data_IF_204805689590
#
_entry.id   IF_204805689590
#
_cell.length_a   1.000
_cell.length_b   1.000
_cell.length_c   1.000
_cell.angle_alpha   90.00
_cell.angle_beta   90.00
_cell.angle_gamma   90.00
#
_symmetry.space_group_name_H-M   'P 1'
#
loop_
_entity.id
_entity.type
_entity.pdbx_description
1 polymer ?
#
# COMPACT_ATOMS: atom_id res chain seq x y z
N UNK A 1 -6.20 7.73 2.46
CA UNK A 1 -6.58 7.97 3.91
C UNK A 1 -4.97 7.72 4.25
N UNK A 2 -4.47 8.48 5.35
CA UNK A 2 -3.18 8.40 6.03
C UNK A 2 -2.67 9.82 5.27
N UNK A 3 -1.88 10.47 5.94
CA UNK A 3 -0.91 11.86 5.07
C UNK A 3 0.48 11.93 5.52
N UNK A 4 0.76 10.69 6.32
CA UNK A 4 1.93 10.52 6.32
C UNK A 4 3.04 10.49 5.61
N UNK A 5 3.85 9.78 5.44
CA UNK A 5 5.18 9.80 4.20
C UNK A 5 4.49 9.15 3.31
N UNK A 6 4.09 8.39 3.33
CA UNK A 6 3.48 7.61 2.19
C UNK A 6 2.27 8.28 1.69
N UNK A 7 1.61 8.04 2.11
CA UNK A 7 0.31 8.82 1.96
C UNK A 7 0.29 10.10 1.21
N UNK A 8 1.03 11.08 1.50
CA UNK A 8 1.53 12.42 0.99
C UNK A 8 2.26 12.62 -0.31
N UNK A 9 3.45 11.43 -0.50
CA UNK A 9 3.88 10.97 -1.30
C UNK A 9 2.99 10.44 -2.61
N UNK A 10 2.40 9.41 -2.44
CA UNK A 10 1.11 8.85 -3.32
C UNK A 10 0.55 9.93 -3.55
N UNK A 11 -0.21 10.85 -3.08
CA UNK A 11 -1.15 11.86 -3.26
C UNK A 11 -0.27 12.92 -4.18
N UNK A 12 1.11 12.61 -4.30
CA UNK A 12 1.75 14.07 -5.03
C UNK A 12 1.86 13.26 -6.31
N UNK A 13 2.42 11.70 -6.42
CA UNK A 13 2.10 11.14 -7.09
C UNK A 13 0.51 10.93 -8.46
N UNK A 14 -0.55 10.88 -7.81
CA UNK A 14 -1.84 11.40 -8.39
C UNK A 14 -2.00 12.31 -8.98
N UNK A 15 -1.36 13.53 -8.10
CA UNK A 15 -2.18 14.66 -8.85
C UNK A 15 -1.01 14.82 -9.79
N UNK A 16 -0.09 14.86 -10.16
CA UNK A 16 1.00 14.59 -11.47
C UNK A 16 0.42 14.21 -12.66
N UNK A 17 -0.48 13.22 -12.22
CA UNK A 17 -1.02 12.72 -13.45
C UNK A 17 -2.48 13.06 -13.62
N UNK A 18 -2.60 14.16 -12.82
CA UNK A 18 -4.09 14.91 -13.32
C UNK A 18 -4.98 14.25 -12.49
N UNK A 19 -4.77 13.70 -11.16
CA UNK A 19 -5.99 13.38 -10.52
C UNK A 19 -6.45 14.45 -9.55
N UNK A 20 -7.23 14.38 -9.21
CA UNK A 20 -8.12 15.07 -7.40
C UNK A 20 -7.82 14.38 -6.59
N UNK A 21 -6.94 14.78 -5.30
CA UNK A 21 -7.00 13.92 -4.33
C UNK A 21 -7.59 14.45 -3.23
N UNK A 22 -8.25 13.95 -2.28
CA UNK A 22 -8.81 14.42 -1.07
C UNK A 22 -8.22 13.35 -0.33
N UNK A 23 -7.52 14.18 1.09
CA UNK A 23 -7.05 13.32 2.11
C UNK A 23 -7.95 13.29 3.74
N UNK A 24 -7.39 12.25 3.92
CA UNK A 24 -7.87 11.88 5.63
C UNK A 24 -6.86 12.05 6.59
N UNK A 25 -6.74 13.02 7.54
CA UNK A 25 -5.54 11.85 8.67
C UNK A 25 -6.07 13.34 10.04
N UNK A 26 -6.65 12.54 10.55
CA UNK A 26 -7.45 13.23 12.28
C UNK A 26 -6.21 14.17 12.71
N UNK A 27 -5.31 13.32 12.12
CA UNK A 27 -4.02 14.10 13.42
C UNK A 27 -3.28 15.56 12.66
N UNK A 28 -3.75 15.66 11.33
CA UNK A 28 -3.41 17.08 10.86
C UNK A 28 -3.88 18.25 10.78
N UNK A 29 -3.93 19.13 10.70
CA UNK A 29 -4.88 20.84 10.52
C UNK A 29 -5.26 20.10 8.96
N UNK A 30 -6.61 20.40 9.23
CA UNK A 30 -8.03 20.78 8.00
C UNK A 30 -7.38 21.52 6.55
N UNK A 31 -5.93 22.56 7.28
CA UNK A 31 -5.57 22.62 5.49
C UNK A 31 -4.71 22.23 4.91
N UNK A 32 -4.42 20.76 5.52
CA UNK A 32 -3.26 20.07 5.12
C UNK A 32 -3.70 19.09 3.97
N UNK A 33 -2.66 19.29 2.66
CA UNK A 33 -3.62 18.51 1.25
C UNK A 33 -4.77 18.04 1.09
N UNK A 34 -5.55 19.02 1.48
CA UNK A 34 -7.13 19.29 1.06
C UNK A 34 -7.71 17.90 2.00
N UNK A 35 -7.35 18.17 3.28
CA UNK A 35 -7.47 17.34 4.13
C UNK A 35 -9.39 17.34 4.37
N UNK A 36 -10.08 16.26 3.87
CA UNK A 36 -11.71 16.38 4.06
C UNK A 36 -12.18 15.42 5.30
N UNK A 37 -13.15 15.35 5.82
CA UNK A 37 -13.93 14.82 6.17
C UNK A 37 -13.97 13.19 5.93
N UNK A 38 -13.63 12.47 6.71
CA UNK A 38 -13.48 10.75 6.61
C UNK A 38 -15.10 10.23 5.41
N UNK A 39 -16.04 10.81 5.63
CA UNK A 39 -17.20 10.19 4.61
C UNK A 39 -17.23 10.94 3.09
N UNK A 40 -16.40 12.11 3.67
CA UNK A 40 -15.94 12.39 2.22
C UNK A 40 -14.90 11.86 0.98
N UNK A 41 -13.79 11.51 1.88
CA UNK A 41 -13.14 10.77 1.13
C UNK A 41 -13.41 9.06 0.68
N UNK A 42 -14.69 8.74 1.49
CA UNK A 42 -15.08 7.05 1.09
C UNK A 42 -15.79 7.86 0.17
N UNK A 43 -16.52 9.05 -0.75
CA UNK A 43 -16.98 8.92 -1.60
C UNK A 43 -16.29 8.82 -3.05
N UNK A 44 -15.01 8.87 -2.97
CA UNK A 44 -14.39 8.67 -4.07
C UNK A 44 -14.20 8.25 -4.96
N UNK A 45 -13.60 7.87 -6.16
CA UNK A 45 -13.51 6.55 -7.08
C UNK A 45 -12.76 5.73 -6.85
N UNK A 46 -11.34 6.14 -6.08
CA UNK A 46 -10.55 5.22 -5.60
C UNK A 46 -10.13 5.92 -4.15
N UNK A 47 -10.00 4.78 -3.07
CA UNK A 47 -9.96 5.24 -1.72
C UNK A 47 -8.55 3.81 -1.72
N UNK A 48 -7.61 4.84 -1.37
CA UNK A 48 -6.32 3.89 -0.35
C UNK A 48 -5.92 4.20 0.63
N UNK A 49 -5.32 3.05 1.55
CA UNK A 49 -5.02 3.21 2.86
C UNK A 49 -3.88 2.82 3.08
N UNK A 50 -3.18 4.26 3.77
CA UNK A 50 -1.66 4.15 4.04
C UNK A 50 -1.35 5.07 5.56
N UNK A 51 -2.48 4.27 6.78
CA UNK A 51 -2.16 4.42 8.10
C UNK A 51 -1.48 2.98 8.70
N UNK A 52 -0.88 3.80 9.98
CA UNK A 52 -0.17 2.39 10.92
C UNK A 52 -1.54 1.72 11.21
N UNK A 53 -1.12 0.53 11.40
CA UNK A 53 -2.63 -0.51 12.71
C UNK A 53 -1.84 0.20 14.02
N UNK A 54 -3.36 0.97 14.87
CA UNK A 54 -3.42 1.02 15.48
C UNK A 54 -4.88 0.69 16.44
N UNK A 55 -4.80 0.34 17.60
CA UNK A 55 -5.96 0.04 18.49
C UNK A 55 -6.53 1.22 19.64
N UNK A 56 -7.54 1.25 19.87
CA UNK A 56 -8.26 2.08 20.80
C UNK A 56 -7.40 2.69 22.47
N UNK A 57 -6.64 1.53 22.89
CA UNK A 57 -5.55 1.53 23.87
C UNK A 57 -4.23 2.71 23.24
N UNK A 58 -4.24 2.85 22.18
CA UNK A 58 -2.71 3.24 21.49
C UNK A 58 -2.68 4.13 21.03
N UNK A 59 -4.03 4.62 20.38
CA UNK A 59 -4.80 6.34 19.58
C UNK A 59 -5.95 6.73 19.87
N UNK A 60 -6.22 8.11 19.97
CA UNK A 60 -7.40 8.14 19.69
C UNK A 60 -8.06 8.07 18.64
N UNK A 61 -7.43 7.83 17.52
CA UNK A 61 -7.90 7.56 16.25
C UNK A 61 -7.58 6.28 15.85
N UNK A 62 -8.34 5.33 16.51
CA UNK A 62 -7.95 3.87 16.10
C UNK A 62 -8.01 3.44 14.34
N UNK A 63 -7.45 2.67 13.53
CA UNK A 63 -7.29 2.49 12.66
C UNK A 63 -7.36 0.75 12.22
N UNK A 64 -7.69 0.39 13.71
CA UNK A 64 -8.10 -1.44 13.42
C UNK A 64 -9.47 -0.79 13.10
N UNK A 65 -9.57 -2.08 11.83
CA UNK A 65 -11.28 -2.19 11.55
C UNK A 65 -11.80 -0.54 11.09
N UNK A 66 -10.82 0.52 10.69
CA UNK A 66 -11.03 1.72 10.20
C UNK A 66 -12.14 1.60 9.00
N UNK A 67 -12.32 0.71 8.07
CA UNK A 67 -13.29 0.44 7.66
C UNK A 67 -13.87 -1.04 7.76
N UNK A 68 -15.17 -1.04 8.31
CA UNK A 68 -15.64 -1.38 8.70
C UNK A 68 -16.88 -1.88 7.70
N UNK A 69 -18.32 -2.15 8.65
CA UNK A 69 -19.29 -2.47 7.84
C UNK A 69 -19.92 -1.77 7.28
N UNK A 70 -19.96 -0.61 8.20
CA UNK A 70 -20.67 0.97 7.69
C UNK A 70 -20.29 1.66 7.38
N UNK A 71 -18.90 1.85 7.26
CA UNK A 71 -17.68 2.58 6.63
C UNK A 71 -17.76 2.16 4.57
N UNK A 72 -17.78 0.88 4.51
CA UNK A 72 -17.78 0.12 2.99
C UNK A 72 -18.94 0.47 2.35
N UNK A 73 -20.44 0.21 3.30
CA UNK A 73 -21.53 0.51 3.14
C UNK A 73 -21.54 2.28 2.69
N UNK A 74 -21.06 3.02 3.42
CA UNK A 74 -21.18 4.35 2.78
C UNK A 74 -20.14 4.61 0.98
N UNK A 75 -19.28 4.01 0.98
CA UNK A 75 -18.51 3.55 -0.05
C UNK A 75 -19.11 3.24 -1.83
N UNK A 76 -19.58 4.35 -2.36
CA UNK A 76 -19.96 3.92 -3.77
C UNK A 76 -19.75 2.63 -4.30
N UNK A 77 -20.89 2.07 -4.89
CA UNK A 77 -20.20 0.18 -5.26
C UNK A 77 -18.97 0.96 -5.88
N UNK A 78 -18.72 1.35 -6.82
CA UNK A 78 -17.59 1.56 -8.40
C UNK A 78 -16.44 1.89 -7.59
N UNK A 79 -15.98 2.37 -6.32
CA UNK A 79 -15.32 2.46 -5.84
C UNK A 79 -14.05 1.45 -5.70
N UNK A 80 -12.87 1.79 -6.05
CA UNK A 80 -11.88 1.27 -6.40
C UNK A 80 -10.67 0.98 -4.88
N UNK A 81 -10.99 -0.16 -4.14
CA UNK A 81 -10.42 0.05 -2.90
C UNK A 81 -8.85 -0.25 -2.53
N UNK A 82 -7.90 -0.07 -2.36
CA UNK A 82 -6.74 -0.28 -2.39
C UNK A 82 -5.76 -0.66 -0.47
N UNK A 83 -5.60 -1.54 -0.20
CA UNK A 83 -4.97 -1.72 0.93
C UNK A 83 -3.24 -2.22 0.93
N UNK A 84 -2.52 -1.26 0.97
CA UNK A 84 -1.21 -1.71 1.05
C UNK A 84 -0.58 -0.96 2.27
N UNK A 85 -1.38 -1.28 3.43
CA UNK A 85 -0.98 -0.14 4.48
C UNK A 85 -1.01 -1.66 5.55
N UNK A 86 -1.46 -1.98 6.47
CA UNK A 86 -1.96 -3.03 7.15
C UNK A 86 -3.20 -4.11 6.99
N UNK A 87 -3.51 -4.92 7.24
CA UNK A 87 -4.92 -6.15 7.13
C UNK A 87 -5.98 -5.69 7.57
N UNK A 88 -5.64 -6.12 9.20
CA UNK A 88 -6.70 -5.45 10.17
C UNK A 88 -7.12 -4.04 9.97
N UNK A 89 -6.78 -3.46 9.07
CA UNK A 89 -7.46 -1.88 9.07
C UNK A 89 -8.24 -1.89 8.09
N UNK A 90 -8.97 -2.85 7.54
CA UNK A 90 -10.60 -3.58 6.91
C UNK A 90 -10.65 -4.64 8.19
N UNK A 91 -11.54 -4.49 8.09
CA UNK A 91 -12.37 -5.92 8.68
C UNK A 91 -12.84 -6.94 7.32
N UNK A 92 -11.84 -8.23 7.75
CA UNK A 92 -12.19 -9.30 6.22
C UNK A 92 -13.99 -9.60 6.16
N UNK A 93 -14.55 -10.08 7.26
CA UNK A 93 -15.88 -10.27 7.20
C UNK A 93 -16.58 -9.59 6.82
N UNK A 94 -16.47 -7.95 6.98
CA UNK A 94 -17.13 -6.86 6.28
C UNK A 94 -16.99 -6.69 5.02
N UNK A 95 -15.54 -6.62 4.41
CA UNK A 95 -15.01 -6.82 2.98
C UNK A 95 -15.80 -7.77 2.55
N UNK A 96 -15.53 -8.57 2.95
CA UNK A 96 -16.09 -10.42 1.63
C UNK A 96 -17.73 -9.95 1.99
N UNK A 97 -18.18 -9.58 2.49
CA UNK A 97 -19.58 -9.22 2.85
C UNK A 97 -20.05 -8.03 1.72
N UNK A 98 -19.34 -7.02 1.52
CA UNK A 98 -19.47 -5.74 0.87
C UNK A 98 -19.21 -6.35 -0.58
N UNK A 99 -17.42 -7.02 -0.86
CA UNK A 99 -17.77 -7.41 -2.29
C UNK A 99 -18.79 -8.33 -3.00
N UNK A 100 -19.20 -8.94 -2.16
CA UNK A 100 -20.57 -9.97 -2.55
C UNK A 100 -21.45 -9.20 -3.00
N UNK A 101 -21.81 -8.18 -2.39
CA UNK A 101 -23.03 -7.48 -2.10
C UNK A 101 -23.05 -6.29 -3.66
N UNK A 102 -21.66 -6.00 -3.53
CA UNK A 102 -21.38 -4.34 -4.21
C UNK A 102 -20.48 -4.74 -5.43
N UNK A 103 -19.91 -6.15 -5.91
CA UNK A 103 -19.27 -6.37 -7.08
C UNK A 103 -17.94 -5.33 -6.90
N UNK A 104 -17.56 -4.44 -5.96
CA UNK A 104 -16.23 -3.67 -5.63
C UNK A 104 -15.01 -4.15 -6.36
N UNK A 105 -14.52 -3.66 -7.15
CA UNK A 105 -13.25 -3.95 -7.35
C UNK A 105 -11.55 -3.13 -5.96
N UNK A 106 -11.49 -4.50 -5.36
CA UNK A 106 -10.43 -4.25 -4.62
C UNK A 106 -9.12 -4.96 -4.65
N UNK A 107 -8.14 -4.10 -4.32
CA UNK A 107 -6.87 -4.70 -4.32
C UNK A 107 -5.90 -4.63 -3.01
N UNK A 108 -5.55 -5.74 -3.02
CA UNK A 108 -4.86 -6.07 -2.04
C UNK A 108 -3.32 -6.28 -1.52
N UNK A 109 -2.27 -6.07 -0.93
CA UNK A 109 -0.87 -5.90 -0.60
C UNK A 109 -0.81 -6.83 0.63
N UNK A 110 -1.90 -6.79 1.58
CA UNK A 110 -2.10 -6.45 2.79
C UNK A 110 -3.21 -7.73 3.29
N UNK A 111 -3.45 -9.01 4.50
CA UNK A 111 -4.35 -9.48 4.75
C UNK A 111 -4.51 -9.18 6.01
N UNK A 112 -5.97 -9.41 6.35
CA UNK A 112 -6.03 -9.55 8.17
C UNK A 112 -5.76 -10.82 8.80
N UNK A 113 -5.58 -11.61 8.08
CA UNK A 113 -4.83 -12.96 9.03
C UNK A 113 -3.38 -13.48 7.94
N UNK A 114 -2.89 -12.70 7.82
CA UNK A 114 -1.59 -12.97 7.01
C UNK A 114 -0.88 -13.55 8.20
N UNK A 115 -0.15 -14.40 7.77
CA UNK A 115 0.43 -14.97 6.27
C UNK A 115 -0.08 -16.30 5.79
N UNK A 116 -1.42 -16.47 6.28
CA UNK A 116 -2.38 -17.76 5.71
C UNK A 116 -3.79 -16.70 5.37
N UNK A 117 -3.70 -16.85 4.02
CA UNK A 117 -4.50 -16.11 2.37
C UNK A 117 -5.88 -17.14 2.69
N UNK A 118 -6.92 -16.97 2.37
CA UNK A 118 -8.26 -18.34 2.00
C UNK A 118 -8.38 -17.77 0.56
N UNK A 119 -8.37 -19.08 -0.51
CA UNK A 119 -8.58 -18.95 -1.91
C UNK A 119 -9.79 -17.75 -1.70
N UNK A 120 -10.86 -18.13 -1.21
CA UNK A 120 -12.05 -17.54 -1.10
C UNK A 120 -12.33 -16.54 -1.35
N UNK A 121 -11.40 -15.08 -0.57
CA UNK A 121 -10.98 -14.35 -0.64
C UNK A 121 -10.12 -13.74 -1.65
N UNK A 122 -9.30 -14.49 -2.19
CA UNK A 122 -8.54 -14.39 -3.42
C UNK A 122 -9.28 -14.60 -4.20
N UNK A 123 -10.20 -14.91 -4.73
CA UNK A 123 -10.97 -15.43 -5.99
C UNK A 123 -11.92 -13.78 -5.92
N UNK A 124 -12.47 -13.39 -4.90
CA UNK A 124 -13.04 -11.86 -4.92
C UNK A 124 -12.11 -10.69 -5.15
N UNK A 125 -10.92 -10.42 -5.21
CA UNK A 125 -10.15 -9.65 -5.30
C UNK A 125 -9.52 -9.42 -7.01
N UNK A 126 -9.47 -7.78 -7.24
CA UNK A 126 -9.20 -7.63 -8.60
C UNK A 126 -7.64 -8.18 -8.83
N UNK A 127 -7.07 -7.13 -7.58
CA UNK A 127 -5.51 -7.80 -7.69
C UNK A 127 -5.21 -7.78 -5.49
N UNK A 128 -4.33 -8.91 -5.97
CA UNK A 128 -3.61 -9.85 -4.54
C UNK A 128 -2.45 -9.63 -4.58
N UNK A 129 -1.44 -9.25 -3.96
CA UNK A 129 -0.04 -9.20 -3.69
C UNK A 129 0.61 -9.64 -2.15
N UNK A 130 1.30 -10.54 -2.20
CA UNK A 130 2.11 -11.16 -0.85
C UNK A 130 2.74 -9.89 -0.17
N UNK A 131 2.44 -9.06 0.57
CA UNK A 131 2.75 -7.74 1.28
C UNK A 131 4.24 -7.88 0.42
N UNK A 132 4.33 -6.77 -0.52
CA UNK A 132 5.38 -6.53 -1.49
C UNK A 132 5.47 -5.40 -1.57
N UNK A 133 4.32 -3.95 -1.50
CA UNK A 133 4.18 -2.73 -1.70
C UNK A 133 5.75 -2.10 -1.50
N UNK A 134 6.16 -2.61 -0.37
CA UNK A 134 7.77 -1.60 0.53
C UNK A 134 8.73 -2.43 -0.28
N UNK A 135 8.39 -3.51 -1.07
CA UNK A 135 9.89 -4.25 -1.88
C UNK A 135 10.48 -4.20 -2.68
N UNK A 136 10.92 -2.42 -2.85
CA UNK A 136 12.24 -1.92 -3.71
C UNK A 136 13.57 -2.26 -3.03
N UNK A 137 14.67 -2.07 -3.86
CA UNK A 137 16.07 -1.96 -3.26
C UNK A 137 16.25 -0.47 -2.14
N UNK A 138 15.42 0.55 -3.27
CA UNK A 138 15.95 1.43 -2.30
C UNK A 138 15.09 1.51 -0.83
N UNK A 139 13.70 1.32 -1.08
CA UNK A 139 13.07 0.64 0.31
C UNK A 139 13.70 -0.09 1.78
N UNK A 140 14.35 -1.13 1.13
CA UNK A 140 15.46 -1.98 2.03
C UNK A 140 16.56 -1.09 2.41
N UNK A 141 17.38 -0.52 1.46
CA UNK A 141 18.20 0.32 1.78
C UNK A 141 18.12 1.41 2.84
N UNK A 142 17.33 2.33 2.80
CA UNK A 142 16.86 3.27 2.87
C UNK A 142 16.80 3.02 4.82
N UNK A 143 16.31 2.34 5.62
CA UNK A 143 16.10 1.75 6.82
C UNK A 143 17.32 2.02 7.14
N UNK A 144 18.51 1.03 6.80
CA UNK A 144 19.77 1.00 6.99
C UNK A 144 20.66 2.18 6.92
N UNK A 145 20.29 3.13 5.97
CA UNK A 145 20.61 4.32 5.95
C UNK A 145 20.55 5.60 6.95
N UNK A 146 19.34 5.56 7.12
CA UNK A 146 18.62 6.20 8.22
C UNK A 146 19.41 5.68 9.72
N UNK A 147 19.36 4.71 9.92
CA UNK A 147 19.97 4.04 11.08
C UNK A 147 21.63 4.36 11.03
N UNK A 148 22.11 4.70 10.01
CA UNK A 148 23.88 5.20 9.71
C UNK A 148 24.25 6.27 9.95
N UNK A 149 22.96 7.03 9.16
CA UNK A 149 23.05 8.23 9.54
C UNK A 149 22.98 8.95 10.70
N UNK A 150 21.84 8.60 11.79
CA UNK A 150 21.80 8.44 13.01
C UNK A 150 23.12 8.35 13.77
N UNK A 151 23.09 7.11 13.47
CA UNK A 151 24.84 6.78 14.48
C UNK A 151 25.87 7.81 14.29
N UNK A 152 25.87 8.51 13.01
CA UNK A 152 26.76 9.06 13.02
C UNK A 152 26.77 10.50 13.27
N UNK A 153 25.39 10.89 13.34
CA UNK A 153 25.27 12.13 13.80
C UNK A 153 24.92 11.87 15.29
N UNK A 154 25.05 11.01 15.88
CA UNK A 154 25.28 10.92 17.80
C UNK A 154 26.56 10.87 17.91
N UNK A 155 27.42 10.12 16.79
CA UNK A 155 28.90 10.48 17.07
C UNK A 155 29.61 11.23 16.82
N UNK A 156 28.62 12.48 15.99
CA UNK A 156 29.46 14.24 15.37
C UNK A 156 30.41 13.57 14.78
N UNK A 157 30.56 12.79 13.92
CA UNK A 157 30.99 11.92 12.28
C UNK A 157 30.06 12.49 11.10
N UNK A 158 31.20 13.00 9.99
CA UNK A 158 30.19 12.64 9.01
C UNK A 158 30.18 11.28 8.15
N UNK A 159 28.61 11.08 7.78
CA UNK A 159 28.36 10.05 6.82
C UNK A 159 29.78 9.59 5.80
N UNK A 160 30.06 8.00 5.52
CA UNK A 160 31.19 7.94 4.47
C UNK A 160 30.57 7.28 3.55
N UNK A 161 29.69 6.93 3.27
CA UNK A 161 29.05 5.73 2.80
C UNK A 161 27.19 6.94 2.89
N UNK A 162 26.55 6.72 1.44
CA UNK A 162 25.75 6.40 0.85
C UNK A 162 24.96 5.57 0.07
N UNK A 163 23.24 5.04 0.43
CA UNK A 163 22.95 3.68 -0.39
C UNK A 163 23.01 3.96 -1.72
N UNK A 164 23.12 5.53 -2.49
CA UNK A 164 22.78 5.86 -3.53
C UNK A 164 24.13 5.08 -4.31
N UNK A 165 25.32 5.28 -4.15
CA UNK A 165 26.42 4.38 -4.23
C UNK A 165 26.50 2.57 -4.38
N UNK A 166 25.46 2.12 -3.81
CA UNK A 166 25.18 0.69 -3.62
C UNK A 166 24.08 0.75 -4.75
N UNK A 167 23.09 1.28 -5.39
CA UNK A 167 21.60 0.84 -6.22
C UNK A 167 22.74 0.87 -7.70
N UNK A 168 22.10 -0.10 -8.49
CA UNK A 168 22.13 -0.26 -10.05
C UNK A 168 21.66 0.75 -10.72
N UNK A 169 22.18 1.08 -11.67
CA UNK A 169 21.59 1.80 -12.61
C UNK A 169 19.73 1.56 -12.91
N UNK A 170 19.22 2.20 -12.88
CA UNK A 170 17.74 2.39 -13.50
C UNK A 170 17.27 3.08 -14.35
N UNK A 171 16.23 2.95 -15.20
CA UNK A 171 15.38 3.09 -16.89
C UNK A 171 14.03 3.78 -15.92
N UNK A 172 13.60 3.37 -14.66
CA UNK A 172 12.04 3.71 -14.23
C UNK A 172 11.95 5.00 -14.17
N UNK A 173 12.09 5.82 -15.31
CA UNK A 173 11.99 7.56 -14.96
C UNK A 173 10.47 8.00 -14.73
N UNK A 174 10.03 8.41 -13.72
CA UNK A 174 8.96 8.99 -13.50
C UNK A 174 8.60 10.01 -14.49
N UNK A 175 9.36 11.10 -15.25
CA UNK A 175 8.60 11.40 -16.69
C UNK A 175 8.53 10.63 -17.30
N UNK A 176 8.98 9.83 -18.11
CA UNK A 176 8.10 8.45 -18.64
C UNK A 176 7.08 8.05 -18.28
N UNK A 177 6.67 7.64 -17.44
CA UNK A 177 5.52 7.18 -16.72
C UNK A 177 4.70 8.19 -16.76
N UNK A 178 4.45 9.98 -15.94
CA UNK A 178 3.90 10.63 -16.10
C UNK A 178 2.84 11.03 -17.63
N UNK A 179 4.50 11.33 -18.43
CA UNK A 179 4.03 11.47 -19.92
C UNK A 179 2.99 10.44 -20.42
N UNK A 180 3.25 9.05 -20.28
CA UNK A 180 2.33 8.09 -20.79
C UNK A 180 2.08 6.80 -19.91
N UNK A 181 0.78 7.30 -18.29
CA UNK A 181 0.83 6.17 -17.75
C UNK A 181 0.73 4.64 -18.06
N UNK A 182 -0.30 5.08 -19.00
CA UNK A 182 -0.10 3.77 -20.33
C UNK A 182 1.16 2.46 -19.88
N UNK A 183 2.09 3.59 -19.66
CA UNK A 183 3.39 2.28 -20.02
C UNK A 183 3.97 2.28 -18.46
N UNK A 184 2.89 1.98 -17.36
CA UNK A 184 3.50 1.27 -16.03
C UNK A 184 3.95 -0.36 -16.37
N UNK A 185 2.83 -0.61 -17.15
CA UNK A 185 2.96 -2.43 -17.21
C UNK A 185 4.65 -2.90 -18.08
N UNK A 186 4.97 -2.01 -18.59
CA UNK A 186 6.74 -1.63 -19.03
C UNK A 186 7.19 -2.07 -17.86
N UNK A 187 7.70 -1.41 -16.71
CA UNK A 187 8.38 -0.93 -15.90
C UNK A 187 8.10 -2.39 -14.86
N UNK A 188 6.88 -2.27 -14.34
CA UNK A 188 6.22 -3.36 -13.09
C UNK A 188 4.72 -3.58 -13.63
N UNK A 189 4.68 -5.10 -13.75
CA UNK A 189 3.49 -5.88 -14.10
C UNK A 189 2.97 -6.54 -12.80
N UNK A 190 2.87 -5.49 -12.35
CA UNK A 190 1.81 -6.52 -10.87
C UNK A 190 1.03 -7.42 -10.90
N UNK A 191 0.32 -7.61 -12.18
CA UNK A 191 -0.28 -9.18 -12.19
C UNK A 191 0.26 -10.14 -12.47
N UNK A 192 1.91 -10.52 -12.59
CA UNK A 192 2.62 -11.16 -12.72
C UNK A 192 2.99 -11.43 -10.76
N UNK A 193 2.79 -10.30 -9.96
CA UNK A 193 2.97 -10.79 -8.62
C UNK A 193 1.72 -11.84 -7.89
N UNK A 194 0.30 -10.93 -8.67
CA UNK A 194 -0.95 -11.46 -8.26
C UNK A 194 -0.90 -13.22 -8.79
N UNK A 195 -0.59 -13.31 -9.98
CA UNK A 195 -0.61 -14.76 -10.22
C UNK A 195 0.41 -15.92 -9.77
N UNK A 196 1.73 -15.20 -9.27
CA UNK A 196 2.14 -16.34 -8.08
C UNK A 196 1.48 -16.44 -6.97
N UNK A 197 1.00 -15.35 -6.18
CA UNK A 197 -0.04 -15.58 -5.12
C UNK A 197 -1.17 -16.77 -5.33
N UNK A 198 -1.53 -16.41 -6.42
CA UNK A 198 -2.60 -17.71 -6.66
C UNK A 198 -2.11 -18.94 -7.33
N UNK A 199 -0.97 -19.12 -7.86
CA UNK A 199 -0.29 -20.19 -8.04
C UNK A 199 0.17 -21.19 -6.80
N UNK A 200 -0.01 -20.27 -5.73
CA UNK A 200 0.56 -20.97 -4.11
C UNK A 200 -1.17 -21.54 -3.32
N UNK A 201 -1.92 -21.50 -3.92
CA UNK A 201 -3.27 -22.07 -3.61
C UNK A 201 -3.15 -23.23 -3.18
N UNK A 202 -3.52 -24.15 -2.32
CA UNK A 202 -3.54 -25.44 -2.08
C UNK A 202 -4.47 -25.49 -1.34
N UNK A 203 -5.18 -27.06 -0.90
CA UNK A 203 -6.55 -27.28 0.39
C UNK A 203 -7.27 -26.03 0.27
N UNK A 204 -7.22 -24.43 -0.89
CA UNK A 204 -8.26 -23.79 0.04
C UNK A 204 -7.97 -22.36 0.23
N UNK A 205 -6.53 -22.50 0.41
CA UNK A 205 -5.85 -21.84 0.97
C UNK A 205 -3.98 -21.14 0.39
N UNK A 206 -3.39 -19.76 0.36
CA UNK A 206 -2.33 -20.02 0.43
C UNK A 206 -1.72 -20.30 1.92
N UNK A 207 -0.67 -21.02 2.28
CA UNK A 207 -0.30 -21.41 3.35
C UNK A 207 0.71 -20.12 3.48
N UNK A 208 0.90 -20.06 5.32
CA UNK A 208 1.80 -19.33 5.94
C UNK A 208 3.39 -18.98 5.10
N UNK A 209 3.76 -20.55 4.59
CA UNK A 209 5.30 -20.80 4.82
C UNK A 209 5.04 -20.60 2.74
N UNK A 210 4.15 -20.85 2.23
CA UNK A 210 4.45 -20.43 0.80
C UNK A 210 3.96 -19.02 0.92
N UNK A 211 3.43 -17.93 1.41
CA UNK A 211 3.17 -16.84 1.67
C UNK A 211 4.39 -16.01 1.93
N UNK A 212 5.45 -16.59 3.17
CA UNK A 212 6.51 -16.00 3.91
C UNK A 212 7.47 -16.20 2.23
N UNK A 213 7.68 -17.41 1.41
CA UNK A 213 8.78 -17.71 0.45
C UNK A 213 8.39 -16.69 -0.55
N UNK A 214 7.34 -16.52 -1.09
CA UNK A 214 7.21 -15.24 -2.31
C UNK A 214 7.16 -14.50 -1.45
N UNK A 215 7.55 -13.64 -0.26
CA UNK A 215 7.99 -12.49 0.08
C UNK A 215 9.78 -12.69 0.27
N UNK A 216 10.19 -13.90 0.43
CA UNK A 216 11.64 -14.25 0.72
C UNK A 216 12.79 -13.58 -0.64
N UNK A 217 11.29 -14.71 -1.41
CA UNK A 217 11.96 -14.82 -3.04
C UNK A 217 12.05 -13.94 -3.93
N UNK A 218 11.30 -13.09 -3.49
CA UNK A 218 10.75 -11.72 -4.19
C UNK A 218 12.00 -11.02 -4.90
N UNK A 219 11.94 -10.87 -5.99
CA UNK A 219 13.14 -9.82 -6.97
C UNK A 219 12.88 -8.61 -6.85
N UNK A 220 13.65 -7.48 -5.60
CA UNK A 220 13.49 -6.57 -5.48
C UNK A 220 13.72 -5.35 -6.56
N UNK A 221 12.63 -4.80 -6.56
CA UNK A 221 12.34 -3.52 -7.83
C UNK A 221 13.24 -2.28 -7.38
N UNK A 222 13.76 -1.78 -8.67
CA UNK A 222 14.16 -0.01 -8.30
C UNK A 222 12.69 0.87 -7.99
N UNK A 223 12.81 2.00 -7.18
CA UNK A 223 11.56 3.09 -7.36
C UNK A 223 12.19 3.61 -8.59
N UNK A 224 10.97 4.46 -8.51
CA UNK A 224 10.99 5.37 -10.00
C UNK A 224 11.65 6.93 -9.77
N UNK A 225 12.84 7.62 -10.44
CA UNK A 225 14.03 8.37 -10.67
C UNK A 225 13.36 9.54 -11.08
N UNK A 226 13.28 10.62 -10.33
CA UNK A 226 12.63 11.99 -10.24
C UNK A 226 13.93 13.13 -11.39
#
# INVERSE_FOLDING_TARGET
>A
IGLGNIGSTYAQYATDVGWQILGYDPLLPASSMNNASFEQVLQSDVVSLHVPLTSADTSAYPTQHLLDADALQMMPAKTLLINSARGPVIDASALMADVERSNRQVVLDVFEHEPTVTESLLNKLAIATPHIAGYSLEGKLRGTQMIYDALCAELHVAPTTSMQSLLPDTHSLWSELKANPKSLKKFYDIQQDDERLHAKVANGEVSASDFDQLRRDYHLRREWQF
#
